data_IF_592087911490
#
_entry.id   IF_592087911490
#
_cell.length_a   1.000
_cell.length_b   1.000
_cell.length_c   1.000
_cell.angle_alpha   90.00
_cell.angle_beta   90.00
_cell.angle_gamma   90.00
#
_symmetry.space_group_name_H-M   'P 1'
#
loop_
_entity.id
_entity.type
_entity.pdbx_description
1 polymer ?
#
# COMPACT_ATOMS: atom_id res chain seq x y z
N UNK A 1 0.75 0.47 13.37
CA UNK A 1 0.63 -0.87 13.16
C UNK A 1 -0.60 -1.05 12.26
N UNK A 2 -1.94 -1.30 13.13
CA UNK A 2 -2.68 -1.56 12.45
C UNK A 2 -2.88 -1.30 10.80
N UNK A 3 -2.95 -0.52 10.69
CA UNK A 3 -2.85 0.57 8.94
C UNK A 3 -1.95 -0.80 8.08
N UNK A 4 -0.91 -0.74 8.84
CA UNK A 4 0.26 -1.46 7.75
C UNK A 4 0.18 -2.98 7.39
N UNK A 5 -0.54 -3.71 8.67
CA UNK A 5 -1.19 -5.04 8.47
C UNK A 5 -2.39 -5.20 7.32
N UNK A 6 -3.21 -4.16 7.41
CA UNK A 6 -4.60 -4.20 6.64
C UNK A 6 -3.99 -3.51 4.89
N UNK A 7 -2.83 -3.17 4.72
CA UNK A 7 -2.20 -2.91 3.43
C UNK A 7 -1.02 -4.13 3.22
N UNK A 8 -0.88 -4.79 3.94
CA UNK A 8 -0.07 -6.30 3.77
C UNK A 8 -0.85 -7.48 3.53
N UNK A 9 -2.39 -7.32 3.95
CA UNK A 9 -2.95 -8.37 3.74
C UNK A 9 -3.64 -7.86 2.32
N UNK A 10 -4.59 -6.39 1.84
CA UNK A 10 -5.17 -6.27 0.94
C UNK A 10 -4.15 -6.59 -0.30
N UNK A 11 -3.11 -6.47 -0.23
CA UNK A 11 -2.20 -5.95 -1.19
C UNK A 11 -1.58 -7.78 -1.64
N UNK A 12 -1.79 -8.78 -0.61
CA UNK A 12 -1.47 -9.58 -0.64
C UNK A 12 -2.76 -10.85 -1.65
N UNK A 13 -4.00 -10.50 -0.90
CA UNK A 13 -4.98 -11.02 -1.15
C UNK A 13 -5.26 -10.52 -2.39
N UNK A 14 -4.72 -9.03 -3.05
CA UNK A 14 -5.06 -8.26 -4.26
C UNK A 14 -6.49 -7.60 -4.08
N UNK A 15 -6.95 -7.26 -3.53
CA UNK A 15 -7.92 -6.40 -3.42
C UNK A 15 -7.61 -5.19 -3.90
N UNK A 16 -7.39 -4.83 -5.04
CA UNK A 16 -6.77 -3.73 -5.18
C UNK A 16 -7.84 -2.29 -4.86
N UNK A 17 -9.07 -2.34 -4.93
CA UNK A 17 -10.18 -1.32 -4.77
C UNK A 17 -10.06 -1.10 -2.99
N UNK A 18 -10.08 -1.87 -2.49
CA UNK A 18 -10.10 -1.51 -1.03
C UNK A 18 -8.48 -0.53 -0.37
N UNK A 19 -7.66 -1.80 -1.37
CA UNK A 19 -6.18 -1.24 -1.02
C UNK A 19 -5.94 0.45 -1.77
N UNK A 20 -6.27 0.24 -2.24
CA UNK A 20 -6.13 2.22 -2.92
C UNK A 20 -6.94 3.28 -1.66
N UNK A 21 -8.45 2.89 -1.17
CA UNK A 21 -8.80 3.70 -0.42
C UNK A 21 -8.15 3.34 1.07
N UNK A 22 -7.47 1.90 1.86
CA UNK A 22 -6.76 1.81 3.09
C UNK A 22 -5.47 2.65 2.74
N UNK A 23 -4.82 2.51 1.91
CA UNK A 23 -3.62 3.78 1.46
C UNK A 23 -3.85 4.71 1.98
N UNK A 24 -4.87 5.85 1.64
CA UNK A 24 -5.44 7.00 1.81
C UNK A 24 -5.34 6.90 3.83
N UNK A 25 -6.06 5.93 4.02
CA UNK A 25 -6.30 5.95 5.56
C UNK A 25 -5.14 6.07 6.40
N UNK A 26 -4.32 4.64 5.79
CA UNK A 26 -2.63 4.71 6.57
C UNK A 26 -1.77 5.65 6.58
N UNK A 27 -1.97 6.54 5.65
CA UNK A 27 -1.39 7.90 5.66
C UNK A 27 -2.16 8.83 6.78
N UNK A 28 -3.27 9.21 6.68
CA UNK A 28 -3.70 9.47 7.75
C UNK A 28 -3.17 9.34 8.98
N UNK A 29 -3.48 8.18 9.57
CA UNK A 29 -3.10 7.21 10.51
C UNK A 29 -1.42 7.40 10.64
N UNK A 30 -0.83 8.16 9.91
CA UNK A 30 0.96 8.68 9.93
C UNK A 30 1.62 7.28 9.70
N UNK A 31 1.28 6.62 8.91
CA UNK A 31 2.29 5.46 7.84
C UNK A 31 2.63 6.44 7.36
N UNK A 32 4.06 6.62 6.89
CA UNK A 32 5.14 6.93 5.66
C UNK A 32 5.43 6.48 5.06
N UNK A 33 5.78 6.80 3.88
CA UNK A 33 6.14 6.13 2.66
C UNK A 33 7.16 4.88 2.83
N UNK A 34 7.80 4.99 3.58
CA UNK A 34 9.10 4.40 3.82
C UNK A 34 8.16 2.96 4.56
N UNK A 35 7.42 3.17 5.30
CA UNK A 35 6.67 2.01 6.06
C UNK A 35 5.89 1.40 4.67
N UNK A 36 5.12 1.82 3.97
CA UNK A 36 4.43 1.05 3.14
C UNK A 36 4.72 0.74 2.11
N UNK A 37 6.33 0.90 2.28
CA UNK A 37 7.51 0.05 0.87
C UNK A 37 8.26 -0.91 1.61
N UNK A 38 8.07 -0.90 2.57
CA UNK A 38 8.84 -2.28 3.54
C UNK A 38 7.79 -3.23 3.54
N UNK A 39 6.21 -3.24 4.02
CA UNK A 39 5.26 -3.59 4.16
C UNK A 39 5.00 -4.42 2.72
N UNK A 40 4.92 -3.54 1.46
CA UNK A 40 4.90 -4.06 -0.10
C UNK A 40 6.57 -5.18 -0.51
N UNK A 41 7.78 -4.59 0.13
CA UNK A 41 8.49 -6.00 -0.30
C UNK A 41 8.46 -7.06 0.50
N UNK A 42 7.62 -6.96 1.83
CA UNK A 42 7.29 -8.32 2.01
C UNK A 42 6.33 -9.38 1.39
N UNK A 43 5.18 -8.33 0.80
CA UNK A 43 3.99 -8.90 0.22
C UNK A 43 4.94 -9.47 -1.26
N UNK A 44 6.34 -8.66 -1.96
CA UNK A 44 6.46 -9.56 -2.46
C UNK A 44 7.57 -10.78 -2.60
N UNK A 45 7.49 -10.80 -1.34
CA UNK A 45 8.79 -11.91 -0.67
C UNK A 45 7.75 -12.95 -0.60
N UNK A 46 6.43 -12.68 0.32
CA UNK A 46 5.71 -14.22 0.70
C UNK A 46 4.20 -14.18 -0.16
N UNK A 47 4.03 -13.49 -0.75
CA UNK A 47 2.34 -12.62 -1.47
C UNK A 47 2.72 -13.40 -3.04
N UNK A 48 4.14 -13.15 -3.42
CA UNK A 48 4.61 -13.07 -5.34
C UNK A 48 4.09 -11.78 -5.41
N UNK A 49 5.84 -11.09 -5.70
CA UNK A 49 6.24 -10.15 -6.79
C UNK A 49 4.85 -9.06 -7.92
N UNK A 50 4.34 -10.08 -8.45
CA UNK A 50 2.88 -9.51 -9.40
C UNK A 50 2.32 -8.71 -8.26
N UNK A 51 1.90 -9.01 -7.11
CA UNK A 51 0.75 -8.92 -6.06
C UNK A 51 1.30 -7.44 -5.83
N UNK A 52 2.27 -7.59 -4.99
CA UNK A 52 3.31 -6.40 -4.85
C UNK A 52 3.48 -4.75 -5.71
N UNK A 53 3.82 -5.83 -6.95
CA UNK A 53 3.77 -4.56 -8.17
C UNK A 53 2.95 -3.74 -8.30
N UNK A 54 1.68 -4.70 -8.24
CA UNK A 54 0.09 -3.76 -8.65
C UNK A 54 0.00 -2.71 -7.03
N UNK A 55 0.05 -2.96 -6.00
CA UNK A 55 0.46 -2.19 -4.87
C UNK A 55 1.18 -1.11 -4.97
N UNK A 56 1.86 -1.35 -5.47
CA UNK A 56 3.30 -0.29 -5.55
C UNK A 56 2.58 0.74 -6.83
N UNK A 57 2.11 0.68 -7.67
CA UNK A 57 1.27 1.27 -8.72
C UNK A 57 0.13 2.19 -8.02
N UNK A 58 -0.62 1.53 -7.10
CA UNK A 58 -1.73 1.70 -6.49
C UNK A 58 -1.59 3.01 -5.57
N UNK A 59 0.15 2.95 -4.75
CA UNK A 59 -0.16 2.96 -3.67
C UNK A 59 1.02 4.56 -4.46
N UNK A 60 2.01 4.35 -5.21
CA UNK A 60 2.15 5.87 -5.85
C UNK A 60 1.23 6.88 -6.74
N UNK A 61 0.47 6.03 -7.33
CA UNK A 61 -0.31 6.74 -7.45
C UNK A 61 -1.50 8.01 -6.89
N UNK A 62 -1.84 7.10 -5.86
CA UNK A 62 -2.11 7.93 -4.58
C UNK A 62 -1.68 8.88 -3.97
N UNK A 63 -0.34 9.08 -3.97
CA UNK A 63 0.89 10.48 -3.51
C UNK A 63 0.89 11.14 -4.51
N UNK A 64 1.28 10.85 -5.62
CA UNK A 64 0.50 11.87 -6.96
C UNK A 64 -0.59 12.73 -6.78
N UNK A 65 -1.69 12.11 -6.63
CA UNK A 65 -3.32 12.44 -6.43
C UNK A 65 -3.43 13.60 -5.33
N UNK A 66 -2.29 13.26 -4.64
CA UNK A 66 -2.36 14.65 -3.34
C UNK A 66 -1.08 15.60 -3.59
N UNK A 67 -0.59 15.97 -4.12
CA UNK A 67 0.03 17.22 -4.55
C UNK A 67 -0.82 18.27 -5.13
N UNK A 68 -1.37 18.93 -4.54
CA UNK A 68 -1.69 20.28 -4.68
C UNK A 68 -0.80 20.97 -4.31
N UNK A 69 -0.22 22.34 -5.30
CA UNK A 69 0.50 23.60 -4.98
C UNK A 69 0.60 23.65 -3.60
#
# INVERSE_FOLDING_TARGET
MRSMLTLAILAAVGCEDEFAMHVKEARRNGVVPEQSREVLMHVALYAVVPRANSAFAIANKSRTEQRPD
#
